data_IF_363141151383
#
_entry.id   IF_363141151383
#
_cell.length_a   1.000
_cell.length_b   1.000
_cell.length_c   1.000
_cell.angle_alpha   90.00
_cell.angle_beta   90.00
_cell.angle_gamma   90.00
#
_symmetry.space_group_name_H-M   'P 1'
#
loop_
_entity.id
_entity.type
_entity.pdbx_description
1 polymer ?
#
# COMPACT_ATOMS: atom_id res chain seq x y z
N UNK A 1 -16.20 -33.76 70.43
CA UNK A 1 -16.25 -32.70 69.53
C UNK A 1 -14.99 -32.18 68.85
N UNK A 2 -15.53 -31.33 67.83
CA UNK A 2 -15.15 -31.90 66.01
C UNK A 2 -13.79 -30.70 66.36
N UNK A 3 -12.66 -30.76 65.86
CA UNK A 3 -11.76 -30.01 65.06
C UNK A 3 -11.85 -29.56 63.57
N UNK A 4 -12.06 -28.42 63.81
CA UNK A 4 -12.18 -27.93 62.09
C UNK A 4 -10.91 -27.79 61.65
N UNK A 5 -10.88 -28.07 60.41
CA UNK A 5 -9.44 -28.38 59.60
C UNK A 5 -9.59 -26.84 58.76
N UNK A 6 -8.72 -26.34 59.02
CA UNK A 6 -9.00 -24.97 58.56
C UNK A 6 -7.78 -24.80 57.28
N UNK A 7 -9.17 -25.08 56.11
CA UNK A 7 -8.32 -24.89 55.34
C UNK A 7 -7.41 -23.81 54.45
N UNK A 8 -5.92 -23.62 54.49
CA UNK A 8 -5.58 -22.18 54.13
C UNK A 8 -6.15 -22.21 52.53
N UNK A 9 -6.99 -20.88 52.23
CA UNK A 9 -7.20 -20.77 50.89
C UNK A 9 -5.82 -20.50 49.92
N UNK A 10 -5.32 -20.81 49.06
CA UNK A 10 -4.42 -20.65 48.17
C UNK A 10 -4.43 -19.08 47.68
N UNK A 11 -3.12 -18.25 48.37
CA UNK A 11 -2.95 -17.49 48.06
C UNK A 11 -2.90 -16.79 46.25
N UNK A 12 -3.53 -16.30 45.72
CA UNK A 12 -3.99 -15.82 44.33
C UNK A 12 -2.41 -14.86 44.07
N UNK A 13 -1.32 -15.69 44.30
CA UNK A 13 -0.51 -14.95 43.29
C UNK A 13 -0.63 -14.05 41.76
N UNK A 14 -0.79 -12.54 41.88
CA UNK A 14 -0.76 -11.83 40.89
C UNK A 14 -0.47 -12.26 39.45
N UNK A 15 -1.06 -13.64 39.10
CA UNK A 15 -0.57 -13.70 37.88
C UNK A 15 -0.68 -12.15 36.80
N UNK A 16 0.51 -11.17 36.79
CA UNK A 16 0.36 -10.23 36.31
C UNK A 16 0.20 -10.28 34.71
N UNK A 17 -1.49 -10.03 34.66
CA UNK A 17 -1.91 -9.56 32.97
C UNK A 17 -1.23 -8.65 32.77
N UNK A 18 0.32 -8.88 32.53
CA UNK A 18 0.88 -8.18 31.76
C UNK A 18 0.50 -7.50 30.74
N UNK A 19 -0.73 -6.86 30.53
CA UNK A 19 -1.38 -6.51 29.33
C UNK A 19 -0.50 -5.79 28.45
N UNK A 20 -0.09 -6.69 27.53
CA UNK A 20 -0.29 -6.62 25.82
C UNK A 20 0.40 -5.45 25.05
N UNK A 21 0.84 -4.60 25.79
CA UNK A 21 2.25 -3.46 25.45
C UNK A 21 3.62 -3.82 25.88
N UNK A 22 3.82 -5.21 25.34
CA UNK A 22 5.84 -5.14 25.10
C UNK A 22 6.07 -4.04 24.87
N UNK A 23 6.47 -3.14 25.06
CA UNK A 23 7.31 -1.84 24.84
C UNK A 23 8.51 -2.53 24.31
N UNK A 24 8.53 -2.55 22.98
CA UNK A 24 9.41 -3.07 22.28
C UNK A 24 11.24 -2.50 22.48
N UNK A 25 12.22 -3.00 22.53
CA UNK A 25 13.29 -2.72 23.27
C UNK A 25 13.32 -1.40 22.08
N UNK A 26 13.92 -0.38 22.30
CA UNK A 26 14.09 0.60 21.53
C UNK A 26 15.22 0.55 20.32
N UNK A 27 16.04 -0.09 20.57
CA UNK A 27 16.98 -0.69 19.91
C UNK A 27 16.62 -1.78 19.17
N UNK A 28 15.63 -2.84 19.39
CA UNK A 28 15.08 -3.74 18.56
C UNK A 28 14.18 -2.64 17.56
N UNK A 29 13.39 -1.80 18.02
CA UNK A 29 12.94 -1.01 16.84
C UNK A 29 13.42 0.04 16.10
N UNK A 30 14.78 0.55 16.43
CA UNK A 30 15.47 1.61 15.38
C UNK A 30 15.94 0.39 14.23
N UNK A 31 16.16 -0.99 14.64
CA UNK A 31 16.78 -1.88 13.86
C UNK A 31 15.88 -2.68 12.67
N UNK A 32 14.86 -2.20 13.26
CA UNK A 32 13.68 -2.89 12.24
C UNK A 32 13.17 -1.42 11.30
N UNK A 33 13.41 -0.63 11.96
CA UNK A 33 12.96 0.35 10.94
C UNK A 33 14.24 0.63 9.83
N UNK A 34 15.49 0.72 10.28
CA UNK A 34 16.70 1.33 9.67
C UNK A 34 16.87 0.15 8.41
N UNK A 35 16.59 -1.36 9.21
CA UNK A 35 17.22 -2.31 8.37
C UNK A 35 16.44 -3.29 7.66
N UNK A 36 14.65 -2.95 8.01
CA UNK A 36 13.94 -3.59 7.29
C UNK A 36 12.73 -3.00 6.61
N UNK A 37 11.80 -1.77 7.38
CA UNK A 37 11.01 -1.40 7.15
C UNK A 37 11.33 -0.38 6.13
N UNK A 38 11.99 0.69 6.11
CA UNK A 38 12.56 1.42 5.43
C UNK A 38 12.56 1.32 4.14
N UNK A 39 14.27 0.43 4.09
CA UNK A 39 14.70 -0.36 2.83
C UNK A 39 13.72 -0.78 1.77
N UNK A 40 12.85 -1.73 2.19
CA UNK A 40 11.43 -2.61 1.70
C UNK A 40 10.81 -1.47 1.65
N UNK A 41 10.20 0.25 1.95
CA UNK A 41 9.20 0.88 1.16
C UNK A 41 10.18 1.46 -0.08
N UNK A 42 11.53 2.11 0.70
CA UNK A 42 12.13 2.76 -0.81
C UNK A 42 11.92 1.68 -2.04
N UNK A 43 12.72 0.40 -1.91
CA UNK A 43 12.82 -0.48 -3.40
C UNK A 43 11.33 -0.33 -3.41
N UNK A 44 9.85 -0.65 -2.80
CA UNK A 44 8.40 -0.73 -3.66
C UNK A 44 8.39 0.90 -4.32
N UNK A 45 8.87 1.95 -3.90
CA UNK A 45 8.86 3.10 -4.23
C UNK A 45 9.53 3.05 -5.64
N UNK A 46 10.95 2.49 -5.94
CA UNK A 46 11.50 2.66 -6.88
C UNK A 46 10.87 1.88 -7.93
N UNK A 47 10.25 0.91 -7.98
CA UNK A 47 9.61 -0.07 -8.97
C UNK A 47 8.39 0.60 -8.93
N UNK A 48 7.79 1.52 -8.48
CA UNK A 48 6.29 1.93 -9.01
C UNK A 48 6.96 3.14 -9.65
N UNK A 49 8.16 3.94 -9.27
CA UNK A 49 8.50 5.40 -9.65
C UNK A 49 9.15 4.91 -11.44
N UNK A 50 9.63 3.40 -11.65
CA UNK A 50 10.56 2.85 -12.68
C UNK A 50 8.92 2.36 -13.55
N UNK A 51 7.94 1.73 -12.99
CA UNK A 51 6.78 1.33 -13.94
C UNK A 51 5.86 3.10 -14.22
N UNK A 52 6.13 3.74 -13.46
CA UNK A 52 5.29 5.03 -14.09
C UNK A 52 6.13 5.77 -15.55
N UNK A 53 7.52 5.57 -15.43
CA UNK A 53 8.29 5.77 -16.32
C UNK A 53 7.86 5.28 -17.61
N UNK A 54 8.16 4.08 -17.73
CA UNK A 54 7.66 3.31 -18.74
C UNK A 54 5.92 2.80 -19.25
N UNK A 55 5.02 3.27 -17.99
CA UNK A 55 3.21 3.62 -18.52
C UNK A 55 3.76 5.45 -19.32
N UNK A 56 4.05 5.62 -19.19
CA UNK A 56 4.34 7.19 -20.14
C UNK A 56 5.38 6.98 -21.34
N UNK A 57 5.86 5.94 -21.73
CA UNK A 57 6.51 5.67 -22.75
C UNK A 57 5.96 5.27 -23.91
N UNK A 58 6.01 5.27 -25.37
CA UNK A 58 5.35 4.41 -26.43
C UNK A 58 6.07 3.33 -26.17
N UNK A 59 4.89 2.76 -26.57
CA UNK A 59 4.74 1.28 -26.89
C UNK A 59 4.88 0.68 -28.43
N UNK A 60 6.02 0.92 -28.89
CA UNK A 60 5.71 0.33 -30.30
C UNK A 60 5.50 -1.31 -31.03
N UNK A 61 5.70 -2.07 -29.47
CA UNK A 61 5.24 -3.40 -29.84
C UNK A 61 3.91 -3.68 -29.22
N UNK A 62 3.05 -2.83 -29.53
CA UNK A 62 1.59 -3.31 -28.59
C UNK A 62 1.26 -4.08 -29.79
N UNK A 63 0.77 -4.92 -29.58
CA UNK A 63 0.32 -5.90 -30.62
C UNK A 63 -1.43 -5.76 -30.70
N UNK A 64 -2.28 -4.77 -29.94
CA UNK A 64 -3.68 -4.30 -30.05
C UNK A 64 -3.12 -3.53 -30.66
N UNK A 65 -1.95 -2.25 -31.15
CA UNK A 65 -2.48 -1.14 -31.63
C UNK A 65 -3.17 -0.87 -33.12
N UNK A 66 -2.47 -1.61 -33.92
CA UNK A 66 -3.65 -1.52 -35.37
C UNK A 66 -4.89 -1.85 -35.24
N UNK A 67 -5.43 -2.73 -34.27
CA UNK A 67 -6.92 -3.31 -33.77
C UNK A 67 -7.27 -2.22 -33.44
N UNK A 68 -7.09 -1.29 -32.33
CA UNK A 68 -7.50 -0.51 -31.93
C UNK A 68 -7.79 0.53 -32.59
N UNK A 69 -6.95 1.29 -33.76
CA UNK A 69 -7.12 2.31 -34.64
C UNK A 69 -7.83 1.88 -35.89
N UNK A 70 -8.26 0.97 -36.12
CA UNK A 70 -9.22 0.05 -37.26
C UNK A 70 -10.43 0.04 -36.23
N UNK A 71 -10.83 0.04 -35.51
CA UNK A 71 -11.86 -0.18 -34.69
C UNK A 71 -11.96 1.44 -33.94
N UNK A 72 -11.72 2.05 -33.75
CA UNK A 72 -11.72 4.02 -33.51
C UNK A 72 -12.08 4.44 -35.05
N UNK A 73 -11.82 3.62 -35.83
CA UNK A 73 -11.75 4.54 -37.09
C UNK A 73 -13.76 3.98 -37.75
N UNK A 74 -13.85 3.24 -37.58
CA UNK A 74 -14.95 2.10 -37.58
C UNK A 74 -15.96 3.09 -37.05
N UNK A 75 -15.66 3.06 -35.68
CA UNK A 75 -16.77 3.83 -34.46
C UNK A 75 -16.84 4.79 -35.33
N UNK A 76 -15.18 6.28 -36.14
CA UNK A 76 -16.01 7.19 -36.12
C UNK A 76 -17.09 7.41 -37.30
N UNK A 77 -16.78 6.49 -38.44
CA UNK A 77 -18.07 6.51 -39.75
C UNK A 77 -19.51 6.39 -38.97
N UNK A 78 -19.82 5.90 -37.49
CA UNK A 78 -20.84 5.06 -37.54
C UNK A 78 -21.89 6.37 -36.78
N UNK A 79 -22.64 6.04 -37.72
CA UNK A 79 -23.95 6.96 -37.57
C UNK A 79 -25.10 6.45 -36.75
N UNK A 80 -25.54 7.16 -35.70
CA UNK A 80 -26.53 6.21 -35.09
C UNK A 80 -27.91 7.34 -34.72
N UNK A 81 -28.94 6.53 -34.47
CA UNK A 81 -30.21 7.62 -34.20
C UNK A 81 -30.01 7.44 -32.76
N UNK A 82 -30.40 7.75 -32.25
CA UNK A 82 -29.98 8.04 -30.49
C UNK A 82 -31.67 7.88 -30.51
N UNK A 83 -32.65 8.48 -31.12
CA UNK A 83 -34.44 8.22 -30.81
C UNK A 83 -34.39 6.71 -30.85
N UNK A 84 -33.29 6.10 -31.87
CA UNK A 84 -34.26 4.13 -32.01
C UNK A 84 -33.81 3.13 -31.06
N UNK A 85 -32.48 4.02 -30.36
CA UNK A 85 -31.92 2.93 -29.41
C UNK A 85 -30.53 4.01 -28.77
N UNK A 86 -31.27 4.68 -27.35
CA UNK A 86 -29.87 5.54 -26.31
C UNK A 86 -29.40 5.17 -26.11
N UNK A 87 -28.65 3.97 -26.25
CA UNK A 87 -27.50 3.11 -25.37
C UNK A 87 -25.92 2.88 -26.34
N UNK A 88 -27.15 2.44 -27.81
CA UNK A 88 -26.06 2.28 -28.80
C UNK A 88 -25.31 3.36 -28.95
N UNK A 89 -24.81 4.53 -28.53
CA UNK A 89 -23.86 5.70 -28.94
C UNK A 89 -22.19 5.52 -28.14
N UNK A 90 -22.59 4.58 -27.21
CA UNK A 90 -21.36 4.43 -26.62
C UNK A 90 -20.58 3.02 -27.21
N UNK A 91 -19.29 3.92 -27.19
CA UNK A 91 -18.31 2.90 -27.60
C UNK A 91 -16.87 3.06 -26.76
N UNK A 92 -16.40 2.18 -26.46
CA UNK A 92 -15.30 1.75 -25.35
C UNK A 92 -14.67 1.43 -26.35
N UNK A 93 -13.17 2.25 -26.65
CA UNK A 93 -12.24 1.31 -27.66
C UNK A 93 -10.95 0.49 -26.11
N UNK A 94 -10.41 -0.50 -26.63
CA UNK A 94 -9.79 -1.30 -25.96
C UNK A 94 -8.53 -0.34 -25.46
N UNK A 95 -8.12 -0.30 -24.21
CA UNK A 95 -7.34 0.08 -23.57
C UNK A 95 -5.58 -0.33 -24.16
N UNK A 96 -4.83 0.84 -24.12
CA UNK A 96 -3.41 0.65 -24.57
C UNK A 96 -2.52 -0.09 -23.87
N UNK A 97 -1.77 -1.08 -23.46
CA UNK A 97 -0.73 -1.70 -22.52
C UNK A 97 -0.26 -0.83 -21.65
N UNK A 98 -0.01 0.40 -21.98
CA UNK A 98 0.44 1.54 -21.31
C UNK A 98 -0.33 2.30 -20.92
N UNK A 99 -1.60 2.26 -20.94
CA UNK A 99 -2.72 2.77 -20.04
C UNK A 99 -3.09 2.37 -18.87
N UNK A 100 -3.28 1.08 -19.03
CA UNK A 100 -3.79 0.01 -18.33
C UNK A 100 -2.88 0.02 -17.08
N UNK A 101 -1.49 -0.05 -17.57
CA UNK A 101 -0.42 -0.03 -16.78
C UNK A 101 -0.15 1.35 -15.92
N UNK A 102 -0.34 2.35 -16.55
CA UNK A 102 -0.95 3.59 -16.09
C UNK A 102 -1.96 3.77 -14.48
N UNK A 103 -3.06 3.20 -14.81
CA UNK A 103 -3.98 3.06 -14.13
C UNK A 103 -3.38 2.36 -12.84
N UNK A 104 -2.54 1.04 -13.14
CA UNK A 104 -2.16 -0.21 -11.96
C UNK A 104 -1.42 0.69 -11.53
N UNK A 105 -0.74 1.63 -11.96
CA UNK A 105 0.57 2.12 -11.32
C UNK A 105 -0.13 3.54 -10.19
N UNK A 106 -1.31 4.33 -10.93
CA UNK A 106 -1.81 4.80 -10.14
C UNK A 106 -2.80 4.58 -9.01
N UNK A 107 -3.28 3.18 -8.87
CA UNK A 107 -3.61 2.72 -8.18
C UNK A 107 -2.53 1.89 -6.86
N UNK A 108 -1.55 1.20 -7.55
CA UNK A 108 -0.61 0.98 -6.56
C UNK A 108 -0.05 2.07 -5.95
N UNK A 109 -0.11 3.18 -6.17
CA UNK A 109 0.39 4.66 -5.44
C UNK A 109 -0.53 5.02 -4.01
N UNK A 110 -1.85 5.15 -4.26
CA UNK A 110 -2.70 4.79 -3.13
C UNK A 110 -2.89 3.79 -2.75
N UNK A 111 -3.16 2.83 -3.10
CA UNK A 111 -2.61 1.49 -1.69
C UNK A 111 -1.08 1.75 -0.95
N UNK A 112 -0.42 1.67 -1.57
CA UNK A 112 1.32 2.07 -0.86
C UNK A 112 1.00 2.82 0.33
N UNK A 113 0.27 4.14 0.09
CA UNK A 113 -0.28 5.53 0.73
C UNK A 113 -0.87 4.75 1.78
N UNK A 114 -1.84 4.53 1.72
CA UNK A 114 -2.67 3.40 2.73
C UNK A 114 -2.04 2.52 3.72
N UNK A 115 -1.39 2.20 2.91
CA UNK A 115 -0.36 0.75 3.80
C UNK A 115 0.97 1.61 4.41
N UNK A 116 1.55 2.36 4.30
CA UNK A 116 1.95 3.24 4.70
C UNK A 116 1.84 4.06 5.99
N UNK A 117 0.39 4.15 6.15
CA UNK A 117 0.16 5.70 7.15
C UNK A 117 -0.52 4.22 8.05
N UNK A 118 -0.76 3.26 7.88
CA UNK A 118 -1.71 2.30 9.09
C UNK A 118 -0.15 1.55 9.44
N UNK A 119 1.11 1.28 8.84
CA UNK A 119 2.03 0.23 9.38
C UNK A 119 2.85 1.37 10.28
N UNK A 120 2.71 2.49 9.47
CA UNK A 120 3.33 3.88 10.17
C UNK A 120 2.60 3.98 11.75
N UNK A 121 1.30 4.02 11.62
CA UNK A 121 0.67 3.96 13.03
C UNK A 121 0.93 2.69 13.94
N UNK A 122 0.83 1.69 13.64
CA UNK A 122 1.06 0.01 14.16
C UNK A 122 2.66 0.48 15.09
N UNK A 123 3.20 0.83 14.04
CA UNK A 123 5.02 1.02 14.30
C UNK A 123 5.36 2.38 15.76
N UNK A 124 4.51 2.99 15.41
CA UNK A 124 4.64 4.07 16.60
C UNK A 124 4.04 3.99 17.42
N UNK A 125 2.74 2.96 17.78
CA UNK A 125 2.22 2.80 18.64
C UNK A 125 2.92 1.63 19.60
N UNK A 126 3.63 0.98 18.23
CA UNK A 126 4.36 -0.28 19.45
C UNK A 126 6.03 0.01 19.79
N UNK A 127 6.88 1.10 19.19
CA UNK A 127 8.26 1.55 19.42
C UNK A 127 7.85 2.60 19.93
N UNK A 128 6.58 2.86 20.95
CA UNK A 128 6.48 4.49 21.65
C UNK A 128 7.24 5.57 21.25
N UNK A 129 6.91 5.79 19.37
CA UNK A 129 8.18 6.88 18.80
C UNK A 129 7.04 8.37 18.89
N UNK A 130 8.12 9.15 18.28
CA UNK A 130 6.99 10.80 18.19
C UNK A 130 5.75 10.30 17.20
N UNK A 131 5.49 11.83 17.16
CA UNK A 131 3.82 11.52 16.11
C UNK A 131 4.23 12.14 15.29
N UNK A 132 5.45 11.88 14.39
CA UNK A 132 5.94 12.64 13.12
C UNK A 132 5.32 11.34 12.14
N UNK A 133 4.76 12.57 11.08
CA UNK A 133 4.20 11.50 9.88
C UNK A 133 5.88 10.13 9.10
N UNK A 134 4.79 9.31 8.46
CA UNK A 134 5.59 8.37 8.33
C UNK A 134 6.61 9.16 6.61
N UNK A 135 6.13 10.19 6.12
CA UNK A 135 7.17 10.61 5.26
C UNK A 135 8.42 11.24 5.87
N UNK A 136 8.07 12.27 6.47
CA UNK A 136 9.26 12.45 7.53
C UNK A 136 10.32 11.81 7.78
N UNK A 137 9.94 11.02 8.91
CA UNK A 137 10.74 9.63 8.91
C UNK A 137 11.37 8.83 7.84
N UNK A 138 10.81 8.38 6.60
CA UNK A 138 11.14 7.71 5.82
C UNK A 138 12.36 9.03 4.71
N UNK A 139 12.05 10.28 4.69
CA UNK A 139 12.99 11.32 4.40
C UNK A 139 13.95 11.78 5.13
N UNK A 140 13.90 11.87 6.43
CA UNK A 140 14.89 11.50 7.17
C UNK A 140 16.15 10.86 7.31
N UNK A 141 15.61 9.43 6.90
CA UNK A 141 16.27 8.30 6.44
C UNK A 141 16.58 8.29 5.48
N UNK A 142 16.35 8.61 4.42
CA UNK A 142 16.90 9.10 3.33
C UNK A 142 18.05 9.81 2.86
N UNK A 143 17.99 10.80 3.50
CA UNK A 143 19.00 12.09 3.84
C UNK A 143 20.39 11.46 4.32
N UNK A 144 19.75 10.94 5.90
CA UNK A 144 21.00 9.78 6.31
C UNK A 144 21.87 8.94 5.29
N UNK A 145 21.17 8.00 4.26
CA UNK A 145 21.84 7.16 3.95
C UNK A 145 22.27 8.07 2.35
N UNK A 146 22.50 9.25 2.41
CA UNK A 146 22.61 9.71 1.28
C UNK A 146 24.52 10.45 1.63
N UNK A 147 24.47 10.29 3.05
CA UNK A 147 25.99 11.13 3.85
C UNK A 147 26.81 10.28 4.34
#
# INVERSE_FOLDING_TARGET
MSRASSTTAPELSPRFCFNEKLLTDSAACQTFKENALFPAWQTRSDVINYCAGVATSPDPDDPDLILRETESARDRERVVDERLDPYSSRFFPREARTESLANLVRNQRSVEEIIRSRTWGLVTERCNDSSTSWEEALNSWREKQRR
#
